data_IF_207596037882
#
_entry.id   IF_207596037882
#
_cell.length_a   1.000
_cell.length_b   1.000
_cell.length_c   1.000
_cell.angle_alpha   90.00
_cell.angle_beta   90.00
_cell.angle_gamma   90.00
#
_symmetry.space_group_name_H-M   'P 1'
#
loop_
_entity.id
_entity.type
_entity.pdbx_description
1 polymer ?
#
# COMPACT_ATOMS: atom_id res chain seq x y z
N UNK A 1 5.57 12.89 -15.54
CA UNK A 1 4.01 12.91 -15.20
C UNK A 1 3.90 13.85 -14.27
N UNK A 2 2.59 14.82 -14.64
CA UNK A 2 2.13 16.06 -13.74
C UNK A 2 1.80 15.06 -12.57
N UNK A 3 2.46 16.14 -11.28
CA UNK A 3 2.12 15.76 -9.60
C UNK A 3 0.37 16.14 -9.63
N UNK A 4 -0.22 14.59 -9.31
CA UNK A 4 -1.80 14.68 -8.95
C UNK A 4 -1.63 15.64 -7.72
N UNK A 5 -2.27 16.35 -7.48
CA UNK A 5 -2.70 17.49 -6.45
C UNK A 5 -3.70 17.27 -5.65
N UNK A 6 -4.01 17.00 -4.32
CA UNK A 6 -5.12 16.66 -3.71
C UNK A 6 -5.85 17.99 -3.32
N UNK A 7 -7.22 18.12 -3.65
CA UNK A 7 -8.38 19.34 -3.61
C UNK A 7 -9.27 18.87 -2.26
N UNK A 8 -9.79 20.72 -1.97
CA UNK A 8 -10.64 19.82 -0.94
C UNK A 8 -12.30 19.72 -1.45
N UNK A 9 -12.92 18.81 -0.89
CA UNK A 9 -14.21 18.15 -1.25
C UNK A 9 -13.85 16.96 -2.14
N UNK A 10 -12.38 16.68 -2.68
CA UNK A 10 -12.07 15.20 -3.10
C UNK A 10 -12.10 13.98 -2.38
N UNK A 11 -12.63 13.32 -2.90
CA UNK A 11 -12.87 11.57 -2.59
C UNK A 11 -11.54 11.00 -2.69
N UNK A 12 -10.84 10.37 -1.99
CA UNK A 12 -9.84 9.74 -1.81
C UNK A 12 -9.95 7.97 -1.14
N UNK A 13 -9.61 6.76 -1.60
CA UNK A 13 -10.02 5.72 -1.61
C UNK A 13 -8.83 5.52 -0.22
N UNK A 14 -8.64 5.17 1.39
CA UNK A 14 -8.04 4.82 2.28
C UNK A 14 -7.77 3.80 2.78
N UNK A 15 -6.79 3.23 2.61
CA UNK A 15 -6.72 1.48 3.39
C UNK A 15 -6.22 1.92 4.45
N UNK A 16 -6.83 1.35 5.73
CA UNK A 16 -6.61 1.28 6.92
C UNK A 16 -6.06 -0.21 7.79
N UNK A 17 -5.10 -0.04 8.16
CA UNK A 17 -4.72 -1.26 8.35
C UNK A 17 -3.73 -0.83 10.03
N UNK A 18 -4.18 -2.24 10.81
CA UNK A 18 -3.52 -2.12 12.26
C UNK A 18 -2.08 -2.38 12.22
N UNK A 19 -1.19 -1.97 12.34
CA UNK A 19 0.39 -2.41 12.58
C UNK A 19 0.43 -3.53 13.30
N UNK A 20 0.83 -4.62 12.28
CA UNK A 20 1.06 -5.90 12.84
C UNK A 20 0.47 -6.79 12.94
N UNK A 21 -1.34 -6.39 11.66
CA UNK A 21 -2.22 -7.19 12.14
C UNK A 21 -2.10 -7.96 10.69
N UNK A 22 -2.83 -8.94 10.66
CA UNK A 22 -2.17 -9.89 9.19
C UNK A 22 -3.47 -9.72 8.54
N UNK A 23 -4.78 -9.00 9.01
CA UNK A 23 -6.11 -9.09 8.52
C UNK A 23 -5.92 -7.68 6.78
N UNK A 24 -6.55 -8.04 6.25
CA UNK A 24 -6.56 -7.58 5.07
C UNK A 24 -6.90 -6.27 5.18
N UNK A 25 -6.44 -5.17 5.22
CA UNK A 25 -6.44 -3.31 5.02
C UNK A 25 -8.27 -3.68 4.81
N UNK A 26 -8.95 -2.69 5.29
CA UNK A 26 -10.33 -2.09 4.99
C UNK A 26 -9.71 -1.32 4.32
N UNK A 27 -10.94 -1.23 3.22
CA UNK A 27 -10.68 0.03 2.02
C UNK A 27 -12.27 1.20 2.24
N UNK A 28 -11.58 2.34 2.94
CA UNK A 28 -13.00 3.27 3.00
C UNK A 28 -12.68 4.52 2.27
N UNK A 29 -13.61 5.28 1.73
CA UNK A 29 -13.88 6.39 1.17
C UNK A 29 -13.90 8.18 1.92
N UNK A 30 -12.62 8.35 1.93
CA UNK A 30 -12.54 9.68 2.50
C UNK A 30 -12.52 11.05 2.24
N UNK A 31 -13.16 11.95 2.84
CA UNK A 31 -13.73 13.33 2.06
C UNK A 31 -12.66 14.21 2.46
N UNK A 32 -11.88 15.00 1.34
CA UNK A 32 -10.64 15.78 1.97
C UNK A 32 -11.61 17.10 2.59
N UNK A 33 -11.20 17.37 3.94
CA UNK A 33 -11.49 18.77 4.16
C UNK A 33 -11.06 20.12 4.26
N UNK A 34 -9.33 19.78 4.40
CA UNK A 34 -8.74 20.91 4.27
C UNK A 34 -7.44 20.36 3.83
N UNK A 35 -6.65 21.50 3.31
CA UNK A 35 -4.65 21.17 2.40
C UNK A 35 -4.49 22.26 2.76
N UNK A 36 -3.35 22.02 3.52
CA UNK A 36 -1.98 22.61 3.26
C UNK A 36 -1.13 22.64 2.74
N UNK A 37 0.14 23.32 3.02
CA UNK A 37 1.18 23.00 2.24
C UNK A 37 1.98 21.61 2.35
N UNK A 38 2.33 20.87 3.42
CA UNK A 38 3.04 19.92 3.66
C UNK A 38 1.87 18.56 4.00
N UNK A 39 0.32 18.62 4.28
CA UNK A 39 -0.17 17.72 4.53
C UNK A 39 -2.12 18.49 4.08
N UNK A 40 -2.41 16.85 4.53
CA UNK A 40 -4.13 17.48 4.49
C UNK A 40 -4.63 16.56 4.94
N UNK A 41 -6.15 17.09 5.15
CA UNK A 41 -6.90 16.44 6.19
C UNK A 41 -8.40 15.99 5.40
N UNK A 42 -8.41 14.20 6.09
CA UNK A 42 -10.38 13.60 5.69
C UNK A 42 -10.73 13.24 6.81
N UNK A 43 -11.56 12.94 6.64
CA UNK A 43 -12.33 12.04 7.22
C UNK A 43 -13.09 10.65 6.37
N UNK A 44 -13.20 9.77 7.04
CA UNK A 44 -14.12 8.83 6.06
C UNK A 44 -15.87 9.45 5.75
N UNK A 45 -16.26 8.80 4.74
CA UNK A 45 -17.83 9.20 3.94
C UNK A 45 -18.84 9.03 5.42
N UNK A 46 -18.70 8.20 6.08
CA UNK A 46 -19.12 7.49 7.04
C UNK A 46 -19.23 7.76 8.46
N UNK A 47 -18.46 8.66 8.87
CA UNK A 47 -17.90 9.28 9.97
C UNK A 47 -17.39 10.51 10.10
N UNK A 48 -16.89 10.88 10.87
CA UNK A 48 -16.79 12.61 11.72
C UNK A 48 -15.10 12.22 11.90
N UNK A 49 -14.54 10.99 12.19
CA UNK A 49 -13.43 11.49 12.63
C UNK A 49 -12.33 11.78 11.43
N UNK A 50 -11.33 12.52 12.16
CA UNK A 50 -10.33 13.65 10.65
C UNK A 50 -8.98 12.92 10.97
N UNK A 51 -8.50 12.44 10.46
CA UNK A 51 -7.25 11.93 9.61
C UNK A 51 -6.43 12.98 9.51
N UNK A 52 -5.12 13.34 9.62
CA UNK A 52 -4.17 14.07 9.13
C UNK A 52 -3.03 13.14 7.84
N UNK A 53 -2.68 13.50 6.90
CA UNK A 53 -2.66 12.77 5.85
C UNK A 53 -0.80 13.55 5.54
N UNK A 54 0.27 13.26 5.17
CA UNK A 54 1.07 13.74 4.62
C UNK A 54 1.40 13.37 3.13
N UNK A 55 1.33 14.90 2.40
CA UNK A 55 1.12 14.86 1.48
C UNK A 55 1.74 14.46 0.05
N UNK A 56 3.05 14.10 0.25
CA UNK A 56 3.79 13.49 -0.31
C UNK A 56 3.85 12.16 -1.06
N UNK A 57 3.74 11.60 0.88
CA UNK A 57 3.54 9.76 1.05
C UNK A 57 2.07 9.33 0.77
N UNK A 58 1.28 10.63 0.97
CA UNK A 58 0.02 10.30 1.52
C UNK A 58 -0.33 8.81 2.57
N UNK A 59 -0.05 9.37 3.40
CA UNK A 59 0.17 8.24 4.61
C UNK A 59 -0.08 9.38 5.67
N UNK A 60 -0.51 8.36 7.13
CA UNK A 60 -1.05 8.64 8.01
C UNK A 60 -0.68 7.95 8.90
N UNK A 61 0.26 7.96 10.43
CA UNK A 61 0.62 7.54 11.13
C UNK A 61 0.05 7.84 12.42
N UNK A 62 -0.39 7.57 13.02
CA UNK A 62 -1.02 7.89 14.23
C UNK A 62 -0.23 7.46 15.30
N UNK A 63 -0.57 7.78 16.19
CA UNK A 63 0.66 6.98 17.94
C UNK A 63 0.06 5.70 18.36
N UNK A 64 -1.44 5.28 17.57
CA UNK A 64 -2.49 4.06 17.96
C UNK A 64 -1.92 3.12 17.08
N UNK A 65 -0.54 2.76 16.61
CA UNK A 65 -0.70 1.53 15.30
C UNK A 65 -1.27 1.74 14.13
N UNK A 66 -2.12 2.60 14.49
CA UNK A 66 -3.21 2.75 13.09
C UNK A 66 -2.49 3.45 11.74
N UNK A 67 -2.36 2.96 10.80
CA UNK A 67 -1.53 3.24 9.31
C UNK A 67 -2.57 3.57 8.44
N UNK A 68 -2.56 4.39 8.13
CA UNK A 68 -3.81 4.89 7.36
C UNK A 68 -3.16 5.38 5.86
N UNK A 69 -2.98 4.64 4.54
CA UNK A 69 -2.80 4.95 3.17
C UNK A 69 -4.02 5.56 2.17
N UNK A 70 -3.51 7.03 1.75
CA UNK A 70 -4.84 7.29 1.08
C UNK A 70 -4.17 6.96 -0.60
N UNK A 71 -4.98 7.27 -1.33
CA UNK A 71 -5.13 6.66 -2.96
C UNK A 71 -6.32 7.27 -3.84
N UNK A 72 -5.71 7.72 -4.99
CA UNK A 72 -6.50 8.82 -5.84
C UNK A 72 -7.54 7.88 -6.25
N UNK A 73 -7.35 6.62 -6.78
CA UNK A 73 -8.44 5.38 -6.86
C UNK A 73 -8.24 4.21 -6.10
N UNK A 74 -10.01 3.35 -6.29
CA UNK A 74 -9.43 2.06 -6.14
C UNK A 74 -8.46 0.98 -6.78
N UNK A 75 -8.27 1.46 -8.23
CA UNK A 75 -7.31 0.57 -9.21
C UNK A 75 -6.12 1.05 -8.68
N UNK A 76 -5.66 1.98 -8.43
CA UNK A 76 -4.29 2.58 -7.75
C UNK A 76 -4.24 1.46 -6.80
N UNK A 77 -4.97 1.09 -5.65
CA UNK A 77 -4.95 0.11 -4.52
C UNK A 77 -4.84 -1.03 -4.89
N UNK A 78 -5.46 -1.33 -5.70
CA UNK A 78 -5.72 -2.89 -6.06
C UNK A 78 -4.49 -3.17 -7.29
N UNK A 79 -4.40 -2.26 -7.95
CA UNK A 79 -2.36 -2.86 -8.71
C UNK A 79 -1.96 -3.22 -7.89
N UNK A 80 -2.02 -1.88 -6.82
CA UNK A 80 -0.44 -2.71 -5.54
C UNK A 80 -0.40 -3.80 -4.83
N UNK A 81 -1.89 -4.06 -4.51
CA UNK A 81 -2.44 -5.44 -3.89
C UNK A 81 -1.94 -6.62 -4.15
N UNK A 82 -2.51 -6.38 -6.11
CA UNK A 82 -1.86 -7.54 -6.92
C UNK A 82 -0.42 -7.75 -7.17
N UNK A 83 0.27 -6.64 -7.50
CA UNK A 83 1.71 -6.70 -7.35
C UNK A 83 2.36 -7.44 -6.05
N UNK A 84 1.87 -7.05 -5.17
CA UNK A 84 2.50 -7.81 -3.73
C UNK A 84 1.95 -9.22 -3.69
N UNK A 85 0.84 -9.82 -4.18
CA UNK A 85 0.54 -10.16 -3.97
C UNK A 85 0.93 -11.63 -4.95
N UNK A 86 1.13 -11.03 -6.02
CA UNK A 86 1.94 -11.75 -6.99
C UNK A 86 3.26 -11.83 -6.84
N UNK A 87 4.02 -10.63 -6.25
CA UNK A 87 5.60 -10.98 -5.68
C UNK A 87 5.64 -12.02 -4.76
N UNK A 88 4.78 -12.24 -3.40
CA UNK A 88 5.00 -12.89 -2.94
C UNK A 88 4.92 -14.68 -3.27
N UNK A 89 3.73 -14.79 -3.80
CA UNK A 89 3.32 -16.18 -4.40
C UNK A 89 4.30 -16.33 -5.52
N UNK A 90 5.42 -15.92 -6.20
CA UNK A 90 6.27 -15.98 -6.97
C UNK A 90 7.51 -16.30 -6.01
N UNK A 91 7.95 -15.75 -4.95
CA UNK A 91 8.50 -15.70 -4.36
C UNK A 91 8.27 -17.27 -3.37
N UNK A 92 7.78 -17.29 -2.73
CA UNK A 92 6.95 -18.91 -2.43
C UNK A 92 7.02 -20.19 -3.43
N UNK A 93 6.74 -19.81 -5.05
CA UNK A 93 7.02 -20.85 -5.36
C UNK A 93 8.14 -21.07 -5.46
N UNK A 94 9.19 -20.19 -6.31
CA UNK A 94 10.53 -20.28 -6.61
C UNK A 94 11.29 -20.87 -5.17
N UNK A 95 11.05 -20.68 -3.49
CA UNK A 95 11.72 -21.32 -2.41
C UNK A 95 11.50 -22.76 -2.91
N UNK A 96 9.56 -22.63 -3.00
CA UNK A 96 9.24 -24.19 -2.70
C UNK A 96 9.72 -25.36 -3.81
N UNK A 97 10.18 -24.62 -5.37
CA UNK A 97 10.91 -25.31 -6.48
C UNK A 97 11.98 -25.56 -6.29
N UNK A 98 12.86 -24.63 -5.28
CA UNK A 98 14.41 -24.82 -5.17
C UNK A 98 14.55 -26.03 -4.47
N UNK A 99 13.91 -26.15 -3.12
CA UNK A 99 14.31 -26.99 -2.31
C UNK A 99 14.56 -28.39 -2.99
N UNK A 100 13.68 -28.90 -3.84
CA UNK A 100 14.18 -30.41 -4.54
C UNK A 100 15.11 -30.36 -5.80
N UNK A 101 15.90 -29.50 -5.81
CA UNK A 101 16.61 -29.27 -7.32
C UNK A 101 18.17 -29.94 -7.20
N UNK A 102 18.31 -30.76 -8.24
CA UNK A 102 19.91 -31.48 -7.81
C UNK A 102 20.89 -30.31 -7.87
N UNK A 103 22.22 -30.21 -7.47
CA UNK A 103 23.02 -29.21 -7.20
C UNK A 103 23.23 -28.23 -8.21
N UNK A 104 23.63 -29.25 -9.45
CA UNK A 104 24.14 -28.70 -11.16
C UNK A 104 22.64 -27.47 -11.08
N UNK A 105 21.38 -27.45 -10.93
CA UNK A 105 20.66 -26.99 -10.96
C UNK A 105 20.54 -24.96 -10.15
N UNK A 106 21.23 -25.81 -8.87
CA UNK A 106 21.30 -24.72 -8.10
C UNK A 106 22.46 -23.67 -8.41
N UNK A 107 23.57 -24.70 -8.90
CA UNK A 107 24.46 -23.62 -9.46
C UNK A 107 24.14 -22.56 -10.91
N UNK A 108 23.29 -23.16 -11.66
CA UNK A 108 22.66 -22.21 -13.18
C UNK A 108 21.64 -21.22 -12.63
N UNK A 109 21.22 -21.62 -11.65
CA UNK A 109 19.93 -20.52 -10.92
C UNK A 109 21.11 -19.35 -10.47
N UNK A 110 21.91 -20.12 -9.48
CA UNK A 110 23.08 -18.96 -8.88
C UNK A 110 23.23 -18.16 -10.11
N UNK A 111 24.42 -18.68 -10.55
CA UNK A 111 24.63 -17.72 -11.84
C UNK A 111 23.63 -16.88 -12.64
N UNK A 112 22.67 -17.21 -12.65
CA UNK A 112 21.13 -16.53 -13.40
C UNK A 112 21.29 -14.74 -12.35
N UNK A 113 20.91 -15.06 -10.76
CA UNK A 113 20.53 -13.99 -9.36
C UNK A 113 21.68 -12.89 -9.89
N UNK A 114 22.92 -13.71 -9.51
CA UNK A 114 24.94 -12.93 -9.43
C UNK A 114 24.52 -12.04 -10.72
N UNK A 115 24.28 -11.56 -11.80
CA UNK A 115 24.40 -11.13 -12.86
C UNK A 115 23.35 -9.77 -13.03
#
# INVERSE_FOLDING_TARGET
MKKREVKVGQILFVASNIAFSTSKPSLSNYVVTKVNTRSFYAHPTDGDHIVRFDKRTMRSTSHSFEVHQAYFSEKEYRDLVDLYEKKNSLRKEIIESVKDLELNKLEEITAIIQK
#
